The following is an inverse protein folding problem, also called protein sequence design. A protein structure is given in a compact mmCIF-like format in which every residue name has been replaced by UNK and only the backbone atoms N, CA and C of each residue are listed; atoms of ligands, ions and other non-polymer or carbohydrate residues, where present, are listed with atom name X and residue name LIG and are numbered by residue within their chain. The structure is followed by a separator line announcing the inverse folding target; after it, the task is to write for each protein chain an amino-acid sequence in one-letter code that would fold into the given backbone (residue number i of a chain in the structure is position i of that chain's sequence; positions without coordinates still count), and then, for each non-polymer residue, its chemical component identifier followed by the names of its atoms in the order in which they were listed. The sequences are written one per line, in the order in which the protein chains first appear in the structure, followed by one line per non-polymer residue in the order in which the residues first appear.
data_IF_993976589103
#
_entry.id   IF_993976589103
#
_cell.length_a   1.000
_cell.length_b   1.000
_cell.length_c   1.000
_cell.angle_alpha   90.00
_cell.angle_beta   90.00
_cell.angle_gamma   90.00
#
_symmetry.space_group_name_H-M   'P 1'
#
loop_
_entity.id
_entity.type
_entity.pdbx_description
1 polymer ?
#
# COMPACT_ATOMS: atom_id res chain seq x y z
N UNK A 1 -24.92 2.90 3.59
CA UNK A 1 -23.61 3.80 3.25
C UNK A 1 -24.15 4.86 4.34
N UNK A 2 -22.90 5.28 5.55
CA UNK A 2 -23.26 6.74 6.08
C UNK A 2 -22.09 7.77 5.39
N UNK A 3 -22.83 8.78 5.81
CA UNK A 3 -21.98 10.58 5.25
C UNK A 3 -20.75 11.09 6.19
N UNK A 4 -19.86 10.95 5.91
CA UNK A 4 -19.00 11.00 6.57
C UNK A 4 -19.03 12.47 7.83
N UNK A 5 -18.68 12.44 8.86
CA UNK A 5 -18.77 13.86 10.10
C UNK A 5 -18.15 15.24 9.14
N UNK A 6 -17.53 15.42 7.60
CA UNK A 6 -17.31 16.65 6.94
C UNK A 6 -18.06 16.11 6.29
N UNK A 7 -18.96 15.52 5.56
CA UNK A 7 -19.65 15.42 4.52
C UNK A 7 -19.22 15.49 3.28
N UNK A 8 -17.68 15.48 3.04
CA UNK A 8 -17.17 14.87 1.63
C UNK A 8 -17.21 13.71 1.53
N UNK A 9 -17.21 12.80 1.96
CA UNK A 9 -16.52 11.09 2.07
C UNK A 9 -17.96 10.48 2.77
N UNK A 10 -17.92 8.94 2.29
CA UNK A 10 -18.75 8.01 2.89
C UNK A 10 -18.00 6.94 3.54
N UNK A 11 -18.78 6.48 4.72
CA UNK A 11 -18.24 5.29 5.26
C UNK A 11 -19.11 4.29 4.99
N UNK A 12 -18.59 2.83 4.87
CA UNK A 12 -18.88 1.91 3.91
C UNK A 12 -19.24 1.28 5.34
N UNK A 13 -20.21 0.84 6.47
CA UNK A 13 -20.39 -0.35 7.43
C UNK A 13 -20.88 -1.42 7.02
N UNK A 14 -20.22 -2.75 7.48
CA UNK A 14 -20.30 -4.15 7.34
C UNK A 14 -20.42 -4.49 9.28
N UNK A 15 -21.76 -5.08 9.34
CA UNK A 15 -22.46 -5.82 10.33
C UNK A 15 -22.27 -7.18 10.68
N UNK A 16 -21.52 -7.64 11.28
CA UNK A 16 -21.34 -9.33 11.43
C UNK A 16 -22.38 -9.91 12.11
N UNK A 17 -22.96 -10.98 12.09
CA UNK A 17 -23.77 -11.68 13.10
C UNK A 17 -22.80 -12.32 14.21
N UNK A 18 -21.49 -12.53 13.79
CA UNK A 18 -21.09 -12.88 15.47
C UNK A 18 -19.71 -11.73 15.24
N UNK A 19 -18.73 -11.72 16.06
CA UNK A 19 -17.96 -11.22 16.68
C UNK A 19 -17.00 -11.98 15.42
N UNK A 20 -16.05 -11.32 14.75
CA UNK A 20 -15.02 -12.28 13.66
C UNK A 20 -13.63 -11.48 14.29
N UNK A 21 -12.65 -12.07 14.29
CA UNK A 21 -11.27 -11.55 14.35
C UNK A 21 -10.66 -10.60 13.21
N UNK A 22 -10.35 -9.72 13.87
CA UNK A 22 -9.83 -8.18 13.18
C UNK A 22 -9.55 -8.39 11.89
N UNK A 23 -8.37 -9.25 11.61
CA UNK A 23 -7.84 -9.89 10.28
C UNK A 23 -8.64 -10.69 9.72
N UNK A 24 -9.53 -11.09 10.21
CA UNK A 24 -10.93 -11.79 9.18
C UNK A 24 -11.63 -10.31 8.33
N UNK A 25 -11.78 -10.03 8.95
CA UNK A 25 -12.87 -8.30 8.64
C UNK A 25 -11.84 -7.49 7.84
N UNK A 26 -11.00 -7.24 8.08
CA UNK A 26 -9.93 -6.44 7.39
C UNK A 26 -9.97 -7.24 6.12
N UNK A 27 -9.49 -8.90 5.99
CA UNK A 27 -9.32 -9.40 4.49
C UNK A 27 -10.33 -9.54 3.51
N UNK A 28 -12.16 -9.79 4.60
CA UNK A 28 -13.35 -9.35 3.77
C UNK A 28 -13.28 -8.13 3.07
N UNK A 29 -12.52 -6.83 3.73
CA UNK A 29 -12.86 -5.68 3.59
C UNK A 29 -12.25 -4.96 1.95
N UNK A 30 -10.51 -5.75 2.34
CA UNK A 30 -9.75 -6.00 1.14
C UNK A 30 -10.18 -6.40 0.14
N UNK A 31 -10.96 -7.66 0.46
CA UNK A 31 -11.43 -8.34 -0.92
C UNK A 31 -12.84 -7.88 -1.33
N UNK A 32 -13.63 -7.37 -0.76
CA UNK A 32 -14.77 -6.50 -1.05
C UNK A 32 -14.29 -5.20 -2.56
N UNK A 33 -13.01 -4.64 -1.54
CA UNK A 33 -12.71 -3.61 -2.25
C UNK A 33 -12.11 -3.70 -3.59
N UNK A 34 -11.24 -5.04 -4.13
CA UNK A 34 -10.42 -5.58 -4.92
C UNK A 34 -11.76 -5.98 -5.92
N UNK A 35 -13.33 -6.67 -5.33
CA UNK A 35 -13.92 -6.32 -6.22
C UNK A 35 -14.47 -5.59 -6.91
N UNK A 36 -14.75 -4.78 -6.20
CA UNK A 36 -15.26 -3.10 -6.68
C UNK A 36 -14.55 -2.73 -7.18
N UNK A 37 -13.02 -2.54 -7.15
CA UNK A 37 -12.43 -1.99 -8.52
C UNK A 37 -11.84 -2.56 -9.54
N UNK A 38 -11.91 -4.12 -10.06
CA UNK A 38 -12.15 -5.08 -10.78
C UNK A 38 -13.37 -4.46 -11.76
N UNK A 39 -14.64 -4.36 -10.93
CA UNK A 39 -15.93 -4.07 -11.93
C UNK A 39 -16.03 -2.53 -12.45
N UNK A 40 -15.34 -1.34 -11.78
CA UNK A 40 -14.97 -0.38 -12.24
C UNK A 40 -13.60 0.09 -12.16
N UNK A 41 -13.20 0.17 -13.19
CA UNK A 41 -12.14 1.26 -13.47
C UNK A 41 -11.98 2.53 -13.63
N UNK A 42 -12.64 3.39 -12.74
CA UNK A 42 -12.84 5.03 -11.84
C UNK A 42 -12.54 4.59 -10.47
N UNK A 43 -12.46 3.61 -9.65
CA UNK A 43 -12.21 3.20 -8.69
C UNK A 43 -10.49 3.65 -8.60
N UNK A 44 -9.51 4.46 -8.15
CA UNK A 44 -8.49 4.09 -8.00
C UNK A 44 -8.22 4.72 -6.23
N UNK A 45 -6.89 4.43 -5.86
CA UNK A 45 -6.31 4.40 -4.54
C UNK A 45 -6.79 5.63 -3.64
N UNK A 46 -7.20 6.41 -4.55
CA UNK A 46 -7.53 8.33 -3.93
C UNK A 46 -8.42 7.87 -3.63
N UNK A 47 -9.74 7.25 -4.15
CA UNK A 47 -10.98 7.34 -3.01
C UNK A 47 -11.11 6.42 -2.06
N UNK A 48 -9.85 5.47 -1.56
CA UNK A 48 -9.96 4.79 -0.10
C UNK A 48 -9.19 5.80 0.54
N UNK A 49 -9.41 5.95 1.85
CA UNK A 49 -8.86 6.87 2.77
C UNK A 49 -8.57 5.65 3.74
N UNK A 50 -9.46 4.46 4.32
CA UNK A 50 -8.90 3.56 5.25
C UNK A 50 -9.78 2.95 6.09
N UNK A 51 -9.58 1.54 6.44
CA UNK A 51 -10.52 0.70 6.64
C UNK A 51 -9.87 0.39 8.56
N UNK A 52 -11.60 -0.10 8.83
CA UNK A 52 -11.48 0.07 10.47
C UNK A 52 -11.70 -1.50 10.33
N UNK A 53 -11.09 -2.60 11.56
CA UNK A 53 -9.92 -2.21 12.33
C UNK A 53 -8.79 -2.44 11.18
N UNK A 54 -8.06 -0.93 11.72
CA UNK A 54 -6.59 -0.81 11.07
C UNK A 54 -5.25 -2.14 11.04
N UNK A 55 -5.18 -2.53 12.29
CA UNK A 55 -4.41 -3.73 12.95
C UNK A 55 -5.27 -5.03 12.94
N UNK A 56 -4.56 -5.83 12.98
CA UNK A 56 -4.56 -7.23 13.45
C UNK A 56 -4.83 -7.54 14.60
N UNK A 57 -3.97 -7.24 15.62
CA UNK A 57 -3.76 -7.26 17.22
C UNK A 57 -4.03 -5.95 17.81
N UNK A 58 -4.24 -5.99 19.20
CA UNK A 58 -4.51 -5.01 19.94
C UNK A 58 -2.73 -5.09 20.44
N UNK A 59 -1.81 -3.75 20.52
CA UNK A 59 -1.27 -3.86 21.15
C UNK A 59 -1.38 -3.73 22.95
N UNK A 60 -0.54 -4.50 23.79
CA UNK A 60 -0.73 -4.55 24.92
C UNK A 60 -0.61 -3.07 25.62
N UNK A 61 -1.54 -2.59 26.50
CA UNK A 61 -1.70 -1.30 26.64
C UNK A 61 -2.03 -0.19 26.05
N UNK A 62 -2.09 -0.41 24.65
CA UNK A 62 -2.65 0.50 23.41
C UNK A 62 -4.42 0.71 23.82
N UNK A 63 -4.47 2.05 23.45
CA UNK A 63 -6.16 1.93 22.87
C UNK A 63 -6.22 1.51 21.99
N UNK A 64 -7.01 0.56 21.13
CA UNK A 64 -7.63 0.30 20.18
C UNK A 64 -7.86 1.38 18.96
N UNK A 65 -8.13 1.55 17.88
CA UNK A 65 -8.73 2.73 17.12
C UNK A 65 -9.97 3.35 16.82
N UNK A 66 -9.64 4.60 17.54
CA UNK A 66 -11.11 5.04 17.68
C UNK A 66 -11.60 5.05 16.44
N UNK A 67 -12.98 4.68 15.90
CA UNK A 67 -14.09 5.08 14.77
C UNK A 67 -14.87 5.92 15.55
N UNK A 68 -15.15 6.77 14.33
CA UNK A 68 -15.93 7.96 14.33
C UNK A 68 -17.59 7.16 14.35
N UNK A 69 -18.54 6.98 15.65
CA UNK A 69 -19.72 6.48 15.23
C UNK A 69 -20.48 7.58 14.36
N UNK A 70 -21.75 6.92 14.12
CA UNK A 70 -22.65 7.57 12.87
C UNK A 70 -23.39 8.31 14.69
N UNK A 71 -24.67 9.11 14.02
CA UNK A 71 -25.40 10.22 14.62
C UNK A 71 -24.91 11.26 15.63
N UNK A 72 -23.68 11.78 14.95
CA UNK A 72 -22.65 12.44 16.02
C UNK A 72 -23.03 13.87 16.25
N UNK A 73 -24.06 14.16 17.15
CA UNK A 73 -24.13 15.85 17.87
C UNK A 73 -24.82 16.83 16.64
N UNK A 74 -24.45 17.25 16.79
CA UNK A 74 -24.63 18.57 15.57
C UNK A 74 -23.87 18.23 14.21
N UNK A 75 -23.20 17.27 13.64
CA UNK A 75 -22.61 16.86 12.57
C UNK A 75 -23.91 16.08 12.16
N UNK A 76 -24.63 15.53 12.63
CA UNK A 76 -26.16 14.58 12.38
C UNK A 76 -27.29 15.60 12.16
N UNK A 77 -27.39 16.58 12.88
CA UNK A 77 -28.30 17.71 12.69
C UNK A 77 -28.17 18.47 11.06
N UNK A 78 -26.93 18.83 10.71
CA UNK A 78 -26.71 19.12 9.55
C UNK A 78 -26.96 18.22 8.69
N UNK A 79 -27.29 16.91 8.81
CA UNK A 79 -27.36 15.70 8.11
C UNK A 79 -26.37 15.37 7.34
N UNK A 80 -25.11 15.17 8.47
CA UNK A 80 -24.06 14.80 8.09
C UNK A 80 -24.35 13.34 9.17
N UNK A 81 -23.04 12.29 9.16
CA UNK A 81 -23.52 10.80 10.10
C UNK A 81 -24.63 9.93 9.86
N UNK A 82 -25.61 9.86 8.76
CA UNK A 82 -26.51 9.36 8.43
C UNK A 82 -26.56 8.54 7.45
N UNK A 83 -27.20 7.33 7.59
CA UNK A 83 -27.10 6.37 6.92
C UNK A 83 -28.22 7.11 5.24
N UNK A 84 -27.87 6.31 4.39
CA UNK A 84 -27.76 7.08 3.23
C UNK A 84 -28.31 5.32 1.88
N UNK A 85 -28.94 5.57 1.30
CA UNK A 85 -29.55 4.66 0.01
C UNK A 85 -28.43 5.12 -1.16
N UNK A 86 -28.87 4.23 -2.42
CA UNK A 86 -27.82 4.57 -3.21
C UNK A 86 -27.96 5.06 -3.69
N UNK A 87 -29.01 6.22 -3.58
CA UNK A 87 -29.00 7.93 -4.47
C UNK A 87 -28.69 8.78 -3.15
N UNK A 88 -27.47 8.47 -2.15
CA UNK A 88 -27.38 9.37 -1.15
C UNK A 88 -28.66 10.05 -0.86
N UNK A 89 -29.79 9.81 -0.65
CA UNK A 89 -31.07 10.47 0.10
C UNK A 89 -30.86 9.72 1.58
N UNK A 90 -31.08 10.66 2.79
CA UNK A 90 -30.78 9.87 3.96
C UNK A 90 -32.33 8.98 4.51
N UNK A 91 -32.30 7.69 4.99
CA UNK A 91 -33.37 7.18 5.41
C UNK A 91 -34.13 8.14 6.35
N UNK A 92 -35.11 7.88 5.83
CA UNK A 92 -36.35 9.20 7.46
C UNK A 92 -36.27 8.38 8.67
N UNK A 93 -36.11 7.17 8.51
CA UNK A 93 -36.09 6.64 10.00
C UNK A 93 -34.59 5.82 10.06
N UNK A 94 -34.07 6.68 10.50
CA UNK A 94 -32.07 5.67 10.53
C UNK A 94 -31.93 4.66 11.16
N UNK A 95 -33.04 4.37 12.93
CA UNK A 95 -32.85 3.81 13.68
C UNK A 95 -33.80 2.07 12.90
N UNK A 96 -34.66 2.68 12.29
CA UNK A 96 -35.33 1.31 11.86
C UNK A 96 -34.58 0.46 10.92
N UNK A 97 -33.90 1.41 9.56
CA UNK A 97 -32.86 0.98 8.57
C UNK A 97 -31.58 0.36 9.77
N UNK A 98 -31.52 0.75 10.94
CA UNK A 98 -30.39 -0.25 11.59
C UNK A 98 -30.66 -1.33 12.21
N UNK A 99 -32.05 -1.24 12.50
CA UNK A 99 -32.68 -2.97 12.96
C UNK A 99 -32.92 -3.90 11.89
N UNK A 100 -33.32 -3.39 10.75
CA UNK A 100 -33.49 -4.05 9.37
C UNK A 100 -32.04 -4.25 8.88
N UNK A 101 -31.29 -3.89 8.76
CA UNK A 101 -29.90 -4.23 7.90
C UNK A 101 -29.52 -5.68 8.29
N UNK A 102 -28.98 -6.11 6.92
CA UNK A 102 -28.62 -7.39 7.11
C UNK A 102 -26.82 -7.64 7.77
N UNK A 103 -26.88 -8.61 8.72
CA UNK A 103 -25.62 -8.44 9.10
C UNK A 103 -25.16 -9.71 8.41
N UNK A 104 -23.60 -9.82 7.88
CA UNK A 104 -22.84 -10.58 7.28
C UNK A 104 -22.51 -11.72 8.13
N UNK A 105 -22.59 -13.42 7.72
CA UNK A 105 -22.65 -14.46 8.14
C UNK A 105 -20.82 -14.82 8.34
N UNK A 106 -20.56 -15.23 9.46
CA UNK A 106 -19.11 -15.80 9.33
C UNK A 106 -18.75 -16.61 8.07
N UNK A 107 -19.86 -17.80 7.72
CA UNK A 107 -19.73 -17.98 6.51
C UNK A 107 -19.81 -17.70 5.71
N UNK A 108 -20.48 -16.45 4.88
CA UNK A 108 -19.72 -15.57 4.18
C UNK A 108 -18.50 -14.97 3.80
N UNK A 109 -17.99 -14.67 5.08
CA UNK A 109 -16.73 -14.13 5.39
C UNK A 109 -16.01 -15.18 4.99
N UNK A 110 -16.00 -16.58 5.39
CA UNK A 110 -15.28 -17.46 5.69
C UNK A 110 -14.68 -18.22 3.85
N UNK A 111 -16.15 -17.94 3.13
CA UNK A 111 -16.04 -17.94 1.41
C UNK A 111 -15.63 -17.21 0.60
N UNK A 112 -15.46 -16.04 1.03
CA UNK A 112 -14.93 -14.74 0.13
C UNK A 112 -13.15 -14.38 0.91
N UNK A 113 -12.79 -15.15 1.78
CA UNK A 113 -11.55 -15.04 2.23
C UNK A 113 -11.23 -16.79 1.52
N UNK A 114 -11.32 -17.63 1.54
CA UNK A 114 -11.06 -18.98 1.17
C UNK A 114 -11.20 -18.90 -0.40
N UNK A 115 -11.37 -17.73 -0.93
CA UNK A 115 -11.27 -17.77 -2.80
C UNK A 115 -10.07 -17.17 -2.74
N UNK A 116 -9.40 -16.24 -1.35
CA UNK A 116 -8.07 -15.54 -1.72
C UNK A 116 -6.97 -16.76 -1.21
N UNK A 117 -7.07 -17.20 -0.35
CA UNK A 117 -6.33 -18.18 0.32
C UNK A 117 -6.01 -19.72 -0.47
N UNK A 118 -7.03 -19.79 -1.71
CA UNK A 118 -6.90 -21.08 -2.59
C UNK A 118 -6.62 -20.98 -4.13
N UNK A 119 -6.40 -19.88 -4.78
CA UNK A 119 -5.46 -19.63 -5.90
C UNK A 119 -5.25 -18.18 -6.09
N UNK A 120 -4.18 -17.28 -5.73
CA UNK A 120 -4.28 -16.13 -6.64
C UNK A 120 -3.40 -16.69 -7.60
N UNK A 121 -4.08 -17.05 -8.36
CA UNK A 121 -3.49 -16.98 -10.03
C UNK A 121 -3.63 -15.72 -10.17
N UNK A 122 -2.10 -14.77 -10.57
CA UNK A 122 -1.67 -13.24 -10.61
C UNK A 122 -1.57 -14.26 -12.05
N UNK A 123 -1.65 -13.35 -13.06
CA UNK A 123 -0.76 -13.71 -14.28
C UNK A 123 0.27 -14.19 -14.36
N UNK A 124 0.43 -15.32 -15.28
CA UNK A 124 1.18 -16.65 -15.53
C UNK A 124 2.72 -15.73 -15.81
N UNK A 125 2.36 -14.27 -16.85
CA UNK A 125 3.37 -13.30 -17.23
C UNK A 125 3.91 -12.11 -17.00
N UNK A 126 4.86 -11.82 -16.92
CA UNK A 126 4.53 -9.91 -16.50
C UNK A 126 5.63 -9.79 -17.76
N UNK A 127 5.62 -8.30 -18.47
CA UNK A 127 6.17 -7.85 -19.57
C UNK A 127 6.34 -6.60 -19.02
N UNK A 128 7.76 -6.08 -18.44
CA UNK A 128 7.86 -4.68 -18.36
C UNK A 128 8.91 -4.03 -18.60
N UNK A 129 9.25 -2.72 -18.43
CA UNK A 129 10.44 -1.96 -19.35
C UNK A 129 11.32 -1.63 -17.82
N UNK A 130 12.43 -2.11 -17.96
CA UNK A 130 13.19 -1.10 -16.93
C UNK A 130 14.13 -0.24 -17.28
N UNK A 131 13.91 0.71 -16.45
CA UNK A 131 14.55 2.46 -16.93
C UNK A 131 14.76 2.91 -15.35
N UNK A 132 14.53 4.05 -15.37
CA UNK A 132 14.99 4.64 -13.54
C UNK A 132 13.77 4.05 -12.83
N UNK A 133 12.51 3.88 -13.53
CA UNK A 133 11.90 2.80 -12.83
C UNK A 133 11.41 1.77 -13.40
N UNK A 134 10.28 0.68 -12.83
CA UNK A 134 10.14 -0.44 -13.25
C UNK A 134 8.58 0.05 -14.54
N UNK A 135 8.38 0.09 -15.76
CA UNK A 135 7.35 0.33 -16.30
C UNK A 135 6.36 -0.65 -16.81
N UNK A 136 5.39 -0.67 -16.81
CA UNK A 136 4.38 -1.81 -17.26
C UNK A 136 3.03 -1.12 -17.56
N UNK A 137 2.48 -1.45 -19.04
CA UNK A 137 1.51 -1.17 -19.50
C UNK A 137 0.06 -1.43 -18.64
N UNK A 138 -0.61 -1.20 -18.41
CA UNK A 138 -2.24 -1.60 -17.57
C UNK A 138 -2.56 -2.84 -18.47
N UNK A 139 -3.32 -2.32 -19.52
CA UNK A 139 -3.38 -2.87 -20.98
C UNK A 139 -3.11 -4.90 -21.16
N UNK A 140 -2.10 -5.11 -20.16
CA UNK A 140 -1.21 -5.67 -20.41
C UNK A 140 -1.55 -7.12 -19.38
N UNK A 141 -2.20 -6.48 -17.96
CA UNK A 141 -2.25 -7.66 -16.87
C UNK A 141 -3.53 -7.19 -16.40
N UNK A 142 -4.33 -8.05 -16.08
CA UNK A 142 -5.63 -8.14 -14.90
C UNK A 142 -5.60 -6.86 -14.09
N UNK A 143 -6.97 -6.36 -13.91
CA UNK A 143 -7.02 -5.66 -12.83
C UNK A 143 -6.24 -6.35 -11.44
N UNK A 144 -7.10 -7.55 -11.24
CA UNK A 144 -6.27 -8.33 -10.11
C UNK A 144 -4.61 -7.97 -10.05
N UNK A 145 -3.95 -8.39 -10.91
CA UNK A 145 -2.44 -8.62 -11.07
C UNK A 145 -2.35 -7.09 -11.12
N UNK A 146 -2.99 -5.63 -11.31
CA UNK A 146 -2.81 -4.61 -11.11
C UNK A 146 -2.91 -4.05 -9.34
N UNK A 147 -4.01 -4.24 -9.33
CA UNK A 147 -4.39 -4.12 -7.48
C UNK A 147 -2.60 -4.77 -6.72
N UNK A 148 -2.38 -6.07 -7.00
CA UNK A 148 -1.35 -6.49 -6.23
C UNK A 148 0.03 -5.99 -6.30
N UNK A 149 0.09 -5.00 -7.91
CA UNK A 149 1.38 -4.82 -8.14
C UNK A 149 1.36 -3.25 -7.09
N UNK A 150 0.59 -2.00 -7.07
CA UNK A 150 -0.32 -1.06 -6.30
C UNK A 150 0.45 -1.58 -5.08
N UNK A 151 -0.20 -2.57 -4.15
CA UNK A 151 0.14 -2.74 -2.75
C UNK A 151 1.44 -3.26 -2.43
N UNK A 152 1.85 -3.59 -3.78
CA UNK A 152 3.50 -3.98 -3.24
C UNK A 152 4.97 -3.39 -3.24
N UNK A 153 3.67 -2.09 -4.20
CA UNK A 153 4.52 -0.29 -4.13
C UNK A 153 4.09 0.55 -2.81
N UNK A 154 2.96 0.01 -1.86
CA UNK A 154 2.61 0.76 -1.07
C UNK A 154 2.91 0.43 0.22
N UNK A 155 3.02 1.19 1.52
CA UNK A 155 3.25 0.75 2.95
C UNK A 155 2.62 1.59 3.41
N UNK A 156 2.11 1.12 5.19
CA UNK A 156 1.79 1.94 6.08
C UNK A 156 2.40 3.08 6.70
N UNK A 157 2.69 4.33 6.58
CA UNK A 157 3.43 5.06 7.35
C UNK A 157 3.38 5.58 8.52
N UNK A 158 4.72 5.09 8.50
CA UNK A 158 4.78 4.93 10.57
C UNK A 158 4.70 6.20 11.12
N UNK A 159 4.54 7.17 10.38
CA UNK A 159 4.69 8.43 11.11
C UNK A 159 3.21 9.04 10.96
N UNK A 160 2.24 8.69 10.63
CA UNK A 160 0.74 8.83 10.82
C UNK A 160 0.30 7.74 12.37
N UNK A 161 1.19 6.65 12.22
CA UNK A 161 0.92 5.58 13.48
C UNK A 161 1.85 6.02 14.59
N UNK A 162 3.03 6.36 14.71
CA UNK A 162 3.59 7.10 15.44
C UNK A 162 2.91 8.24 16.62
N UNK A 163 2.15 9.19 15.35
CA UNK A 163 1.69 9.73 15.85
C UNK A 163 0.16 9.94 16.52
N UNK A 164 -0.66 8.80 15.83
CA UNK A 164 -1.84 8.40 16.42
C UNK A 164 -1.22 8.11 17.68
N UNK A 165 -0.54 7.09 18.22
CA UNK A 165 0.07 6.24 19.08
C UNK A 165 0.15 7.43 20.45
N UNK A 166 0.66 8.48 20.01
CA UNK A 166 1.07 9.89 20.40
C UNK A 166 -0.25 10.47 20.90
N UNK A 167 -1.58 10.44 20.25
CA UNK A 167 -2.50 11.15 20.71
C UNK A 167 -2.60 12.71 19.80
N UNK A 168 -1.61 12.74 18.95
CA UNK A 168 -1.05 13.96 17.98
C UNK A 168 -2.21 14.03 16.77
N UNK A 169 -2.04 15.42 16.28
CA UNK A 169 -3.12 15.59 15.30
C UNK A 169 -2.53 14.77 13.79
N UNK A 170 -3.10 13.83 12.89
CA UNK A 170 -3.02 13.43 12.22
C UNK A 170 -3.28 14.36 10.43
N UNK A 171 -3.83 14.72 10.92
CA UNK A 171 -4.52 15.76 10.38
C UNK A 171 -3.08 16.17 8.59
N UNK A 172 -3.45 16.04 7.64
CA UNK A 172 -2.19 16.30 6.48
C UNK A 172 -1.14 14.65 6.29
N UNK A 173 -1.43 14.39 7.44
CA UNK A 173 -0.34 13.14 6.74
C UNK A 173 -0.82 11.39 6.68
N UNK A 174 -0.56 11.16 5.53
CA UNK A 174 -1.50 10.07 4.89
C UNK A 174 -1.00 8.88 5.98
N UNK A 175 -1.81 7.76 5.70
CA UNK A 175 -2.12 6.84 6.28
C UNK A 175 -1.45 5.65 5.80
N UNK A 176 -0.91 5.22 4.36
CA UNK A 176 -0.62 5.00 3.59
C UNK A 176 0.25 5.41 2.63
N UNK A 177 1.75 5.51 2.34
CA UNK A 177 2.48 5.99 1.34
C UNK A 177 2.08 5.13 0.26
N UNK A 178 2.37 5.70 -0.78
CA UNK A 178 2.78 5.09 -2.49
C UNK A 178 3.32 5.54 -3.17
N UNK A 179 4.45 4.25 -3.33
CA UNK A 179 5.69 4.71 -4.38
C UNK A 179 5.59 4.46 -5.67
N UNK A 180 4.30 4.17 -6.18
CA UNK A 180 4.40 3.91 -7.36
C UNK A 180 3.24 5.39 -8.37
N UNK A 181 4.04 5.36 -9.86
CA UNK A 181 3.48 6.29 -10.24
C UNK A 181 1.97 6.29 -11.22
N UNK A 182 1.12 6.61 -11.65
CA UNK A 182 0.08 6.13 -12.86
C UNK A 182 0.06 6.98 -13.54
N UNK A 183 -0.80 6.61 -14.71
CA UNK A 183 -1.39 7.51 -15.89
C UNK A 183 -2.05 6.28 -16.27
N UNK A 184 -3.21 7.07 -17.49
CA UNK A 184 -4.35 6.50 -17.87
C UNK A 184 -3.97 5.11 -18.76
N UNK A 185 -2.41 5.04 -19.20
CA UNK A 185 -1.95 3.86 -19.65
C UNK A 185 -0.96 2.98 -19.18
N UNK A 186 -0.27 3.57 -18.41
CA UNK A 186 1.26 2.90 -17.54
C UNK A 186 1.09 3.24 -16.01
N UNK A 187 1.68 2.24 -14.71
CA UNK A 187 2.12 1.79 -13.97
C UNK A 187 3.43 1.62 -13.89
N UNK A 188 4.40 2.80 -13.06
CA UNK A 188 5.44 3.18 -12.91
C UNK A 188 5.46 2.35 -11.48
N UNK A 189 6.49 1.50 -10.93
CA UNK A 189 6.92 0.93 -9.83
C UNK A 189 8.43 0.90 -9.95
N UNK A 190 8.97 1.17 -8.32
CA UNK A 190 10.46 1.24 -7.76
C UNK A 190 11.09 0.48 -8.11
N UNK A 191 12.48 0.46 -9.08
CA UNK A 191 13.56 -0.64 -8.96
C UNK A 191 13.45 -1.71 -8.28
N UNK A 192 13.65 -1.50 -6.97
CA UNK A 192 13.97 -2.39 -5.87
C UNK A 192 12.88 -3.57 -6.11
N UNK A 193 11.81 -3.47 -6.36
CA UNK A 193 10.65 -4.70 -6.85
C UNK A 193 10.99 -5.61 -7.68
N UNK A 194 12.35 -5.56 -8.69
CA UNK A 194 12.43 -6.02 -9.86
C UNK A 194 12.74 -7.51 -9.06
N UNK A 195 13.57 -8.30 -8.01
CA UNK A 195 13.38 -9.25 -7.63
C UNK A 195 12.61 -9.97 -7.10
N UNK A 196 11.57 -9.03 -6.18
CA UNK A 196 10.29 -9.67 -5.90
C UNK A 196 9.46 -9.76 -6.79
N UNK A 197 8.88 -9.23 -7.68
CA UNK A 197 8.54 -9.13 -8.92
C UNK A 197 8.69 -10.22 -9.68
N UNK A 198 10.28 -11.10 -10.34
CA UNK A 198 10.63 -11.85 -10.27
C UNK A 198 10.54 -13.29 -9.59
N UNK A 199 10.45 -12.92 -8.17
CA UNK A 199 9.88 -14.34 -6.92
C UNK A 199 8.38 -14.98 -7.15
N UNK A 200 7.66 -13.85 -7.71
CA UNK A 200 6.06 -14.33 -7.43
C UNK A 200 5.11 -14.14 -8.69
N UNK A 201 6.20 -13.70 -10.22
CA UNK A 201 5.57 -13.96 -11.46
C UNK A 201 6.43 -15.10 -11.78
N UNK A 202 5.82 -16.62 -12.39
CA UNK A 202 6.38 -17.51 -13.40
C UNK A 202 7.40 -17.22 -13.92
N UNK A 203 6.84 -15.78 -14.87
CA UNK A 203 7.80 -15.40 -16.52
C UNK A 203 7.87 -13.98 -15.82
N UNK A 204 8.99 -13.13 -16.18
CA UNK A 204 8.66 -11.65 -16.10
C UNK A 204 9.93 -11.46 -16.84
N UNK A 205 9.01 -11.18 -18.48
CA UNK A 205 10.08 -10.23 -19.77
C UNK A 205 10.48 -9.12 -19.75
N UNK A 206 11.85 -8.74 -19.17
CA UNK A 206 12.42 -7.84 -18.53
C UNK A 206 13.02 -7.04 -20.03
N UNK A 207 12.40 -5.76 -20.00
CA UNK A 207 13.04 -4.98 -21.40
C UNK A 207 13.31 -3.85 -20.95
N UNK A 208 15.34 -4.30 -21.10
CA UNK A 208 16.17 -3.20 -20.33
C UNK A 208 16.60 -1.97 -20.91
N UNK A 209 15.95 -1.23 -20.93
CA UNK A 209 16.05 0.69 -21.51
C UNK A 209 16.89 0.97 -20.77
N UNK A 210 17.88 0.51 -19.54
CA UNK A 210 19.07 1.39 -18.83
C UNK A 210 19.62 2.00 -19.46
N UNK A 211 19.76 3.37 -19.32
CA UNK A 211 21.03 4.15 -20.31
C UNK A 211 22.31 3.10 -19.74
N UNK A 212 23.09 2.77 -20.62
CA UNK A 212 24.55 2.40 -20.56
C UNK A 212 25.36 3.96 -20.32
N UNK A 213 25.41 3.18 -18.63
CA UNK A 213 26.67 4.85 -18.29
C UNK A 213 27.77 5.03 -18.72
N UNK A 214 28.10 6.08 -19.20
CA UNK A 214 30.01 5.88 -19.76
C UNK A 214 30.66 5.63 -18.66
N UNK A 215 31.52 4.64 -19.19
CA UNK A 215 32.93 4.41 -18.34
C UNK A 215 33.74 5.67 -17.80
N UNK A 216 34.31 5.49 -16.98
CA UNK A 216 34.78 6.60 -16.22
C UNK A 216 36.00 6.47 -16.25
N UNK A 217 37.38 6.61 -16.81
CA UNK A 217 38.58 6.56 -15.52
C UNK A 217 39.10 7.46 -14.71
N UNK A 218 38.86 6.79 -13.45
CA UNK A 218 38.69 7.42 -11.94
C UNK A 218 40.00 6.14 -11.36
N UNK A 219 40.64 6.35 -10.04
CA UNK A 219 40.95 5.70 -9.55
C UNK A 219 40.68 6.12 -7.80
N UNK A 220 40.48 5.36 -6.72
CA UNK A 220 40.30 5.56 -5.59
C UNK A 220 41.78 5.95 -4.66
N UNK A 221 41.83 6.87 -4.36
CA UNK A 221 43.26 7.37 -3.90
C UNK A 221 43.47 7.70 -2.40
N UNK A 222 42.35 7.15 -1.97
CA UNK A 222 42.09 7.05 -0.55
C UNK A 222 42.66 5.56 -0.16
N UNK A 223 42.47 5.41 1.65
CA UNK A 223 42.65 4.04 2.13
C UNK A 223 41.40 4.06 3.27
N UNK A 224 40.89 3.01 2.69
CA UNK A 224 39.48 2.46 3.16
C UNK A 224 39.91 1.97 4.99
N UNK A 225 38.98 2.14 5.96
CA UNK A 225 38.97 1.17 7.05
C UNK A 225 38.14 -0.26 6.68
N UNK A 226 38.80 -1.26 7.52
CA UNK A 226 38.68 -2.67 7.65
C UNK A 226 36.48 -2.67 7.12
N UNK A 227 36.12 -2.14 8.06
CA UNK A 227 34.58 -2.23 8.10
C UNK A 227 34.14 -1.11 6.78
N UNK A 228 34.86 -0.49 6.47
CA UNK A 228 34.45 0.20 5.05
C UNK A 228 35.01 -0.92 4.20
N UNK A 229 35.83 -1.56 3.87
CA UNK A 229 36.34 -2.21 2.61
C UNK A 229 35.04 -3.38 2.24
N UNK A 230 34.73 -4.30 3.88
CA UNK A 230 33.41 -4.65 3.89
C UNK A 230 32.40 -4.19 2.71
N UNK A 231 32.04 -3.39 3.52
CA UNK A 231 30.73 -2.82 3.17
C UNK A 231 31.09 -2.44 1.21
N UNK A 232 31.90 -2.06 1.00
CA UNK A 232 32.08 -1.67 -0.31
C UNK A 232 32.05 -2.78 -0.96
N UNK A 233 32.77 -4.22 -0.19
CA UNK A 233 32.73 -5.21 -1.39
C UNK A 233 31.23 -6.01 -1.31
N UNK A 234 30.04 -5.78 -0.32
CA UNK A 234 29.04 -6.19 -0.46
C UNK A 234 27.81 -4.73 -1.04
N UNK A 235 28.56 -3.51 -1.02
CA UNK A 235 27.82 -2.95 -2.48
C UNK A 235 27.78 -3.13 -3.85
N UNK A 236 29.65 -3.38 -3.92
CA UNK A 236 29.85 -3.91 -5.28
C UNK A 236 29.43 -5.45 -5.72
N UNK A 237 28.89 -6.13 -4.43
CA UNK A 237 27.89 -7.27 -5.35
C UNK A 237 26.76 -7.19 -5.64
N UNK A 238 25.97 -6.64 -5.19
CA UNK A 238 25.06 -6.40 -5.52
C UNK A 238 24.45 -4.87 -6.60
N UNK A 239 23.38 -4.90 -7.59
CA UNK A 239 23.11 -3.98 -8.71
C UNK A 239 22.41 -2.83 -7.60
N UNK A 240 21.69 -3.21 -6.11
CA UNK A 240 20.84 -2.17 -5.43
C UNK A 240 21.00 -2.32 -4.29
N UNK A 241 21.06 -1.41 -3.30
CA UNK A 241 21.01 -1.92 -1.90
C UNK A 241 20.68 -0.25 -0.90
N UNK A 242 20.70 -0.87 0.29
CA UNK A 242 20.75 0.41 1.46
C UNK A 242 21.94 0.39 2.40
N UNK A 243 22.67 1.22 2.35
CA UNK A 243 24.08 1.07 3.35
C UNK A 243 23.50 2.18 4.51
N UNK A 244 23.19 1.27 5.49
CA UNK A 244 22.95 1.86 6.85
C UNK A 244 24.26 2.12 7.67
N UNK A 245 24.66 3.11 7.63
CA UNK A 245 25.97 3.37 8.44
C UNK A 245 25.85 4.68 9.46
N UNK A 246 26.51 4.71 10.84
CA UNK A 246 26.27 5.49 11.22
C UNK A 246 27.11 7.07 10.86
N UNK A 247 27.13 7.77 12.09
CA UNK A 247 27.78 9.49 11.43
C UNK A 247 28.60 9.33 12.02
N UNK A 248 29.56 9.91 10.72
CA UNK A 248 31.20 9.68 11.24
C UNK A 248 31.90 8.28 10.35
N UNK A 249 31.09 7.03 10.23
CA UNK A 249 31.56 6.29 9.15
C UNK A 249 32.40 6.60 8.01
N UNK A 250 31.85 7.69 7.18
CA UNK A 250 32.91 8.43 5.96
C UNK A 250 32.20 7.66 4.82
N UNK A 251 30.35 7.56 4.72
CA UNK A 251 29.85 7.17 3.76
C UNK A 251 30.13 7.98 2.63
N UNK A 252 30.46 9.37 2.57
CA UNK A 252 31.22 10.23 1.61
C UNK A 252 32.56 9.13 0.73
N UNK A 253 33.36 8.75 1.63
CA UNK A 253 34.99 8.56 1.36
C UNK A 253 34.49 6.90 0.60
N UNK A 254 33.54 6.08 1.10
CA UNK A 254 32.81 4.95 0.62
C UNK A 254 32.01 4.96 -0.86
N UNK A 255 31.52 6.10 -0.86
CA UNK A 255 30.64 6.54 -2.16
C UNK A 255 31.47 7.10 -3.01
N UNK A 256 32.73 7.48 -2.61
CA UNK A 256 34.13 7.67 -3.75
C UNK A 256 34.65 6.32 -4.53
N UNK A 257 34.85 5.71 -3.35
CA UNK A 257 35.70 4.26 -3.89
C UNK A 257 34.44 3.39 -4.61
N UNK A 258 33.18 3.31 -4.68
CA UNK A 258 32.32 2.80 -5.10
C UNK A 258 32.61 3.11 -6.89
N UNK A 259 32.29 4.45 -6.68
CA UNK A 259 32.53 4.91 -8.49
C UNK A 259 33.13 4.50 -8.94
N UNK A 260 34.68 4.50 -8.11
CA UNK A 260 35.70 4.01 -8.42
C UNK A 260 36.45 2.57 -9.17
N UNK A 261 35.63 1.62 -8.45
CA UNK A 261 35.55 0.45 -8.47
C UNK A 261 33.96 -0.14 -9.60
N UNK A 262 33.16 0.59 -9.94
CA UNK A 262 32.18 1.04 -11.11
C UNK A 262 32.27 1.24 -12.33
N UNK A 263 33.41 2.02 -12.26
CA UNK A 263 33.99 2.62 -13.01
C UNK A 263 32.85 3.49 -13.72
N UNK A 264 31.61 3.75 -13.06
CA UNK A 264 30.24 4.46 -14.07
C UNK A 264 30.26 5.47 -13.61
N UNK A 265 29.73 6.59 -14.15
CA UNK A 265 28.85 7.79 -13.88
C UNK A 265 27.83 7.88 -13.36
#
# INVERSE_FOLDING_TARGET
MEISRSGYGLHIWFFFEEAILSRKARLFGKKLLELAMQESMQLSFDSFDGMFPNQDVLPKGGFDNLISLPFQGEAYHQGRTVFVDEQFQPYEDQWRYLQEIQRVSTAKVALLIQEELGKQELDKGLKIVLSNMIQLEKSSVTPKTLFFLKNMASFSNPEFYLKQAMRQPTYQIPERMYLFGESDHYLWLPRGLLYPLQDKFKQVVVEDRRKVQRSIRVAFKGELTFEQELALSDMTSKENGLLHAETGFGKTVLGAALISERKTK
#
